data_IF_490195317450
#
_entry.id   IF_490195317450
#
_cell.length_a   1.000
_cell.length_b   1.000
_cell.length_c   1.000
_cell.angle_alpha   90.00
_cell.angle_beta   90.00
_cell.angle_gamma   90.00
#
_symmetry.space_group_name_H-M   'P 1'
#
loop_
_entity.id
_entity.type
_entity.pdbx_description
1 polymer ?
#
# COMPACT_ATOMS: atom_id res chain seq x y z
N UNK A 1 5.31 30.94 -1.24
CA UNK A 1 5.13 31.80 -0.11
C UNK A 1 4.16 32.87 -0.07
N UNK A 2 4.66 33.79 -1.10
CA UNK A 2 3.82 35.49 -1.35
C UNK A 2 3.05 35.04 -2.39
N UNK A 3 3.30 34.20 -3.36
CA UNK A 3 1.98 33.88 -4.69
C UNK A 3 0.56 33.57 -3.62
N UNK A 4 1.34 32.77 -2.08
CA UNK A 4 -0.22 31.92 -1.63
C UNK A 4 -1.29 32.85 -1.14
N UNK A 5 -0.36 33.55 -0.14
CA UNK A 5 -0.79 34.82 0.46
C UNK A 5 -1.47 36.10 -0.52
N UNK A 6 -1.35 36.66 -1.79
CA UNK A 6 -1.91 37.02 -2.24
C UNK A 6 -2.67 36.58 -2.92
N UNK A 7 -3.12 35.37 -3.28
CA UNK A 7 -4.53 35.14 -3.57
C UNK A 7 -5.73 34.80 -2.33
N UNK A 8 -4.99 34.55 -1.02
CA UNK A 8 -5.87 34.56 -0.03
C UNK A 8 -6.59 35.67 0.39
N UNK A 9 -5.72 36.90 -0.33
CA UNK A 9 -6.24 38.13 0.23
C UNK A 9 -7.50 38.45 -0.33
N UNK A 10 -7.17 37.95 -1.89
CA UNK A 10 -8.58 38.04 -2.50
C UNK A 10 -10.12 37.40 -2.54
N UNK A 11 -9.68 36.20 -1.75
CA UNK A 11 -10.75 35.38 -0.98
C UNK A 11 -11.34 36.11 0.10
N UNK A 12 -10.32 36.43 1.20
CA UNK A 12 -10.89 37.47 2.31
C UNK A 12 -11.85 38.39 2.44
N UNK A 13 -12.12 39.18 0.49
CA UNK A 13 -12.41 40.21 0.40
C UNK A 13 -14.07 39.87 -0.35
N UNK A 14 -14.27 38.21 -0.59
CA UNK A 14 -15.80 37.62 -0.37
C UNK A 14 -16.63 38.21 1.02
N UNK A 15 -16.16 38.86 2.14
CA UNK A 15 -16.45 38.72 3.34
C UNK A 15 -16.89 40.03 2.93
N UNK A 16 -17.13 40.96 2.67
CA UNK A 16 -17.89 41.83 2.38
C UNK A 16 -19.12 41.79 2.65
N UNK A 17 -20.14 41.70 3.61
CA UNK A 17 -21.49 41.84 4.01
C UNK A 17 -21.95 42.64 2.44
N UNK A 18 -22.79 41.73 1.80
CA UNK A 18 -23.45 42.69 0.50
C UNK A 18 -24.27 43.26 1.06
N UNK A 19 -23.86 44.84 1.30
CA UNK A 19 -24.66 45.52 1.85
C UNK A 19 -25.95 45.56 1.34
N UNK A 20 -26.11 45.11 -0.37
CA UNK A 20 -26.98 45.17 -1.06
C UNK A 20 -27.80 43.81 -0.69
N UNK A 21 -26.98 42.57 -0.14
CA UNK A 21 -27.85 41.49 0.35
C UNK A 21 -29.11 41.64 1.51
N UNK A 22 -28.13 42.40 2.50
CA UNK A 22 -28.39 42.90 3.81
C UNK A 22 -29.66 44.41 3.47
N UNK A 23 -29.82 44.88 2.76
CA UNK A 23 -30.44 45.51 2.35
C UNK A 23 -31.71 45.32 1.43
N UNK A 24 -31.80 44.39 0.80
CA UNK A 24 -32.79 43.89 0.14
C UNK A 24 -33.41 42.40 1.49
N UNK A 25 -32.80 42.37 2.23
CA UNK A 25 -33.48 40.98 2.94
C UNK A 25 -34.47 42.08 4.23
N UNK A 26 -33.29 43.47 4.51
CA UNK A 26 -34.50 44.38 4.90
C UNK A 26 -35.95 44.97 4.30
N UNK A 27 -35.72 45.24 3.19
CA UNK A 27 -36.86 45.79 2.20
C UNK A 27 -38.14 44.22 1.76
N UNK A 28 -37.28 43.10 2.15
CA UNK A 28 -38.38 41.92 1.38
C UNK A 28 -38.90 41.89 2.86
N UNK A 29 -38.44 42.01 4.10
CA UNK A 29 -38.77 41.69 5.33
C UNK A 29 -39.75 42.72 5.55
N UNK A 30 -39.75 44.16 5.29
CA UNK A 30 -40.34 44.96 5.47
C UNK A 30 -41.87 44.91 4.34
N UNK A 31 -41.64 44.22 3.13
CA UNK A 31 -42.72 44.40 2.58
C UNK A 31 -44.11 43.20 2.63
N UNK A 32 -43.14 41.72 3.24
CA UNK A 32 -43.24 40.94 3.95
C UNK A 32 -45.21 40.72 5.33
N UNK A 33 -43.75 41.86 6.14
CA UNK A 33 -44.51 42.86 7.28
C UNK A 33 -46.08 43.43 6.93
N UNK A 34 -45.94 44.41 5.71
CA UNK A 34 -46.47 45.68 5.42
C UNK A 34 -47.73 44.63 4.94
N UNK A 35 -47.56 43.26 3.90
CA UNK A 35 -48.77 42.18 3.90
C UNK A 35 -49.55 41.65 4.58
N UNK A 36 -48.90 41.62 5.77
CA UNK A 36 -49.08 40.44 6.88
C UNK A 36 -49.85 41.69 7.48
N UNK A 37 -49.52 42.92 7.70
CA UNK A 37 -50.77 44.45 8.15
C UNK A 37 -51.91 44.38 7.67
N UNK A 38 -51.64 44.58 6.45
CA UNK A 38 -52.63 44.80 5.38
C UNK A 38 -53.93 43.59 5.27
N UNK A 39 -53.02 42.50 5.18
CA UNK A 39 -54.17 40.79 5.22
C UNK A 39 -55.06 40.83 6.59
N UNK A 40 -54.52 41.24 8.09
CA UNK A 40 -54.53 41.33 8.93
C UNK A 40 -56.48 42.20 9.56
N UNK A 41 -55.74 43.73 9.18
CA UNK A 41 -56.95 44.52 8.98
C UNK A 41 -57.72 44.36 7.71
N UNK A 42 -57.67 43.45 6.51
CA UNK A 42 -58.94 43.83 5.55
C UNK A 42 -59.67 42.30 5.56
N UNK A 43 -59.30 41.29 6.65
CA UNK A 43 -59.59 39.72 6.87
C UNK A 43 -60.22 39.48 8.18
N UNK A 44 -59.98 40.65 9.47
CA UNK A 44 -59.90 40.36 10.39
C UNK A 44 -59.51 39.02 11.53
N UNK A 45 -58.26 38.97 11.21
CA UNK A 45 -57.47 38.13 11.33
C UNK A 45 -57.17 37.33 13.00
N UNK A 46 -57.54 38.83 13.52
CA UNK A 46 -57.26 38.43 15.29
C UNK A 46 -55.47 38.79 15.72
N UNK A 47 -54.98 39.60 14.71
CA UNK A 47 -53.65 39.42 15.04
C UNK A 47 -52.86 40.88 15.68
N UNK A 48 -52.97 40.78 16.98
CA UNK A 48 -52.52 41.35 17.94
C UNK A 48 -51.40 42.40 16.69
N UNK A 49 -52.15 43.82 16.64
CA UNK A 49 -51.35 45.11 15.90
C UNK A 49 -50.31 45.63 16.53
N UNK A 50 -49.32 45.08 17.19
CA UNK A 50 -48.43 46.06 18.43
C UNK A 50 -46.85 46.64 17.30
N UNK A 51 -46.89 47.41 17.44
CA UNK A 51 -45.88 47.20 16.27
C UNK A 51 -44.48 47.05 16.57
N UNK A 52 -44.04 46.41 17.93
CA UNK A 52 -43.63 45.37 18.84
C UNK A 52 -43.20 44.25 18.20
N UNK A 53 -44.29 43.80 17.29
CA UNK A 53 -44.50 42.47 16.86
C UNK A 53 -44.13 42.42 15.33
N UNK A 54 -44.81 43.32 14.80
CA UNK A 54 -44.09 43.73 13.23
C UNK A 54 -42.80 44.26 12.93
N UNK A 55 -42.13 44.89 13.79
CA UNK A 55 -40.89 45.55 13.87
C UNK A 55 -39.92 43.84 14.40
N UNK A 56 -39.93 43.28 15.21
CA UNK A 56 -39.65 41.70 15.13
C UNK A 56 -38.98 40.93 13.76
N UNK A 57 -40.92 41.10 12.88
CA UNK A 57 -40.47 40.30 11.90
C UNK A 57 -40.17 40.19 10.81
N UNK A 58 -39.58 42.33 10.84
CA UNK A 58 -38.90 42.87 10.06
C UNK A 58 -36.99 42.54 10.61
N UNK A 59 -36.66 42.83 11.47
CA UNK A 59 -35.72 42.67 12.26
C UNK A 59 -35.03 41.22 11.90
N UNK A 60 -35.67 39.72 11.87
CA UNK A 60 -35.59 38.60 12.71
C UNK A 60 -34.34 37.84 11.12
N UNK A 61 -35.07 38.40 9.41
CA UNK A 61 -33.99 38.00 8.51
C UNK A 61 -32.78 38.60 8.51
N UNK A 62 -32.48 39.47 8.70
CA UNK A 62 -30.96 40.49 8.56
C UNK A 62 -30.93 40.08 9.86
N UNK A 63 -31.28 40.06 10.81
CA UNK A 63 -30.21 39.55 11.99
C UNK A 63 -29.63 38.02 12.22
N UNK A 64 -30.12 37.06 11.94
CA UNK A 64 -30.09 36.08 11.50
C UNK A 64 -29.08 35.77 9.94
N UNK A 65 -28.76 36.49 9.24
CA UNK A 65 -27.92 36.92 8.13
C UNK A 65 -26.30 37.05 8.47
N UNK A 66 -26.74 38.66 9.56
CA UNK A 66 -25.66 38.85 10.35
C UNK A 66 -24.97 38.16 11.89
N UNK A 67 -25.81 37.01 11.82
CA UNK A 67 -25.11 36.29 12.90
C UNK A 67 -24.71 34.80 12.11
N UNK A 68 -25.18 34.74 11.23
CA UNK A 68 -24.42 33.22 9.81
C UNK A 68 -23.05 33.67 9.40
N UNK A 69 -23.10 34.96 8.94
CA UNK A 69 -22.11 35.83 8.57
C UNK A 69 -20.55 36.25 10.01
N UNK A 70 -21.32 36.43 10.87
CA UNK A 70 -19.93 36.81 12.06
C UNK A 70 -19.54 35.12 12.69
N UNK A 71 -20.71 33.84 12.18
CA UNK A 71 -19.94 32.65 13.00
C UNK A 71 -19.45 32.35 11.42
N UNK A 72 -19.69 32.21 10.40
CA UNK A 72 -18.48 31.99 9.61
C UNK A 72 -16.99 32.98 9.06
N UNK A 73 -17.30 33.92 9.94
CA UNK A 73 -16.10 34.89 9.91
C UNK A 73 -15.39 33.95 11.05
N UNK A 74 -15.30 33.72 12.14
CA UNK A 74 -14.80 33.04 13.54
C UNK A 74 -14.42 31.64 12.50
N UNK A 75 -15.30 30.95 11.79
CA UNK A 75 -14.79 29.36 11.46
C UNK A 75 -13.78 29.75 10.67
N UNK A 76 -13.74 31.04 9.68
CA UNK A 76 -12.60 30.90 9.04
C UNK A 76 -11.17 31.68 9.39
N UNK A 77 -11.30 32.22 10.35
CA UNK A 77 -10.42 32.47 11.75
C UNK A 77 -9.67 31.56 12.42
N UNK A 78 -10.75 30.26 12.82
CA UNK A 78 -10.14 29.51 13.46
C UNK A 78 -9.42 28.30 12.59
N UNK A 79 -10.04 28.52 11.48
CA UNK A 79 -9.30 27.29 10.25
C UNK A 79 -8.00 27.96 10.13
N UNK A 80 -7.80 29.37 9.83
CA UNK A 80 -6.59 29.93 9.48
C UNK A 80 -5.80 29.44 10.39
N UNK A 81 -5.97 29.22 12.16
CA UNK A 81 -5.05 29.09 12.84
C UNK A 81 -4.54 28.03 13.36
N UNK A 82 -5.60 27.18 12.71
CA UNK A 82 -5.23 25.30 12.46
C UNK A 82 -4.12 25.60 11.93
N UNK A 83 -4.66 25.83 10.26
CA UNK A 83 -3.37 26.16 8.82
C UNK A 83 -2.18 26.64 9.31
N UNK A 84 -1.92 27.65 10.20
CA UNK A 84 -0.66 28.32 11.09
C UNK A 84 -0.35 27.35 12.31
N UNK A 85 -0.77 26.93 12.67
CA UNK A 85 0.10 25.28 13.54
C UNK A 85 0.50 24.41 12.64
N UNK A 86 -0.69 24.09 11.73
CA UNK A 86 -0.34 23.42 11.08
C UNK A 86 1.79 23.53 10.33
N UNK A 87 1.44 24.65 9.40
CA UNK A 87 2.52 25.17 8.97
C UNK A 87 3.60 25.48 9.55
N UNK A 88 3.70 26.02 11.16
CA UNK A 88 4.77 26.12 12.09
C UNK A 88 5.27 24.46 12.38
N UNK A 89 4.11 23.32 12.54
CA UNK A 89 4.97 22.58 13.25
C UNK A 89 5.59 21.47 11.90
N UNK A 90 4.93 21.59 10.28
CA UNK A 90 5.60 21.24 9.19
C UNK A 90 7.19 21.85 9.49
N UNK A 91 7.89 23.22 9.61
CA UNK A 91 8.89 23.94 9.26
C UNK A 91 9.25 23.32 11.05
N UNK A 92 9.23 23.04 12.02
CA UNK A 92 10.12 22.24 12.73
C UNK A 92 10.35 20.76 12.76
N UNK A 93 9.37 20.29 12.19
CA UNK A 93 10.09 18.65 11.88
C UNK A 93 10.68 19.03 10.26
N UNK A 94 10.66 19.79 9.45
CA UNK A 94 11.72 20.12 8.12
C UNK A 94 13.37 20.02 8.54
N UNK A 95 13.26 20.90 9.90
CA UNK A 95 14.06 21.04 10.78
C UNK A 95 15.03 20.11 11.21
N UNK A 96 14.32 19.53 12.15
CA UNK A 96 14.86 18.20 12.92
C UNK A 96 15.01 17.20 11.60
N UNK A 97 14.54 16.67 10.61
CA UNK A 97 14.60 15.85 9.64
C UNK A 97 15.73 15.94 8.77
N UNK A 98 16.28 17.34 8.55
CA UNK A 98 17.48 17.91 7.51
C UNK A 98 18.68 17.92 8.41
N UNK A 99 18.48 17.80 10.02
CA UNK A 99 19.91 17.35 10.84
C UNK A 99 19.82 15.72 11.11
N UNK A 100 18.66 15.13 11.27
CA UNK A 100 18.51 13.74 11.16
C UNK A 100 19.51 13.35 9.82
N UNK A 101 18.95 13.67 8.42
CA UNK A 101 19.75 13.34 7.42
C UNK A 101 20.88 13.73 7.11
N UNK A 102 21.33 14.45 7.81
CA UNK A 102 22.99 15.39 7.65
C UNK A 102 23.78 14.32 8.61
N UNK A 103 23.10 13.80 9.27
CA UNK A 103 23.79 12.84 10.63
C UNK A 103 23.67 11.58 9.62
N UNK A 104 22.81 10.93 9.38
CA UNK A 104 22.48 9.98 8.21
C UNK A 104 24.04 9.60 6.94
N UNK A 105 24.31 10.77 6.96
CA UNK A 105 25.09 11.21 5.83
C UNK A 105 26.66 11.01 6.34
N UNK A 106 26.81 10.93 7.58
CA UNK A 106 28.14 11.25 8.40
C UNK A 106 28.24 9.78 9.18
N UNK A 107 29.70 9.29 8.48
CA UNK A 107 30.01 7.67 8.47
C UNK A 107 30.21 7.69 10.48
N UNK A 108 29.84 8.64 11.27
CA UNK A 108 30.05 8.06 12.29
C UNK A 108 29.12 8.01 13.05
N UNK A 109 28.05 8.78 12.94
CA UNK A 109 27.01 9.22 13.67
C UNK A 109 25.32 8.47 12.71
N UNK A 110 25.92 7.75 11.28
CA UNK A 110 24.89 6.56 10.47
C UNK A 110 23.54 6.25 11.14
N UNK A 111 24.29 5.51 12.33
CA UNK A 111 23.31 4.72 12.77
C UNK A 111 22.08 5.73 13.62
N UNK A 112 22.73 6.63 14.56
CA UNK A 112 22.13 7.66 15.22
C UNK A 112 20.87 8.97 14.12
N UNK A 113 21.43 9.07 13.35
CA UNK A 113 20.97 9.44 11.58
C UNK A 113 20.08 8.92 11.82
N UNK A 114 19.92 7.57 11.30
CA UNK A 114 19.38 6.64 10.96
C UNK A 114 17.39 6.57 11.97
N UNK A 115 18.02 6.24 12.71
CA UNK A 115 17.32 6.07 14.15
C UNK A 115 16.24 7.61 14.01
N UNK A 116 16.92 8.89 14.01
CA UNK A 116 16.33 10.11 13.87
C UNK A 116 15.62 10.33 13.41
N UNK A 117 15.45 9.53 11.76
CA UNK A 117 15.11 9.41 10.27
C UNK A 117 13.79 8.90 10.74
N UNK A 118 14.24 7.98 11.29
CA UNK A 118 12.89 6.78 11.48
C UNK A 118 12.40 7.23 12.73
N UNK A 119 12.27 7.65 13.58
CA UNK A 119 11.33 8.86 14.72
C UNK A 119 11.31 9.91 14.14
N UNK A 120 11.62 10.70 12.69
CA UNK A 120 10.93 11.53 12.08
C UNK A 120 9.88 11.10 11.31
N UNK A 121 9.74 9.86 10.60
CA UNK A 121 8.46 9.12 10.08
C UNK A 121 7.64 9.25 11.24
N UNK A 122 7.79 8.54 12.44
CA UNK A 122 6.42 8.74 13.69
C UNK A 122 6.06 9.90 13.74
N UNK A 123 6.68 11.35 13.58
CA UNK A 123 6.45 12.50 14.05
C UNK A 123 5.58 12.94 12.62
N UNK A 124 5.74 12.51 11.52
CA UNK A 124 4.90 12.70 10.39
C UNK A 124 3.68 11.95 10.26
N UNK A 125 3.53 10.68 10.67
CA UNK A 125 2.77 9.82 11.00
C UNK A 125 1.61 10.64 11.72
N UNK A 126 1.99 10.75 12.75
CA UNK A 126 0.99 11.62 13.96
C UNK A 126 0.92 12.96 13.94
N UNK A 127 1.24 13.91 12.78
CA UNK A 127 0.80 14.85 12.35
C UNK A 127 -0.03 14.51 11.42
N UNK A 128 0.28 13.39 10.20
CA UNK A 128 -1.15 13.02 9.81
C UNK A 128 -2.11 12.79 9.93
N UNK A 129 -2.36 12.36 11.36
CA UNK A 129 -3.65 11.79 11.30
C UNK A 129 -4.21 12.94 12.32
N UNK A 130 -3.77 14.06 12.99
CA UNK A 130 -4.45 15.37 13.35
C UNK A 130 -4.51 16.20 11.93
N UNK A 131 -3.94 16.29 10.95
CA UNK A 131 -4.43 17.20 9.91
C UNK A 131 -4.57 16.24 8.79
N UNK A 132 -5.99 15.69 8.73
CA UNK A 132 -6.27 15.05 7.62
C UNK A 132 -6.43 15.51 6.47
N UNK A 133 -6.38 16.76 6.01
CA UNK A 133 -6.59 17.28 4.69
C UNK A 133 -5.56 17.44 4.33
N UNK A 134 -4.35 17.18 4.93
CA UNK A 134 -2.74 17.59 4.34
C UNK A 134 -2.08 16.27 4.53
N UNK A 135 -2.86 14.81 4.25
CA UNK A 135 -2.37 13.51 4.17
C UNK A 135 -1.50 13.17 3.10
N UNK A 136 -2.11 13.33 2.07
CA UNK A 136 -0.75 13.32 0.67
C UNK A 136 0.30 14.13 0.91
N UNK A 137 0.60 15.29 1.18
CA UNK A 137 1.41 15.96 1.32
C UNK A 137 2.59 15.55 2.53
N UNK A 138 1.92 14.84 3.33
CA UNK A 138 2.77 14.58 4.67
C UNK A 138 3.48 13.11 4.10
N UNK A 139 2.13 12.21 3.55
CA UNK A 139 3.36 11.13 2.83
C UNK A 139 4.14 11.36 2.04
N UNK A 140 4.28 11.98 1.04
CA UNK A 140 5.51 12.53 0.17
C UNK A 140 6.39 12.88 0.74
N UNK A 141 6.42 13.40 2.14
CA UNK A 141 7.51 13.89 3.01
C UNK A 141 7.73 12.10 3.79
N UNK A 142 6.86 11.71 4.38
CA UNK A 142 7.40 10.11 4.59
C UNK A 142 8.34 9.37 3.78
N UNK A 143 7.91 9.69 2.26
CA UNK A 143 8.26 8.49 1.44
C UNK A 143 9.96 9.05 1.23
N UNK A 144 9.77 10.22 0.78
CA UNK A 144 10.95 11.05 0.97
C UNK A 144 11.88 10.58 2.29
N UNK A 145 11.53 10.27 3.22
CA UNK A 145 12.51 9.53 4.71
C UNK A 145 12.89 8.57 4.29
N UNK A 146 12.03 7.76 4.06
CA UNK A 146 12.01 6.31 3.87
C UNK A 146 13.26 5.84 2.57
N UNK A 147 13.24 6.81 1.63
CA UNK A 147 13.64 6.80 0.15
C UNK A 147 15.37 7.08 0.37
N UNK A 148 15.61 7.79 1.65
CA UNK A 148 17.20 7.97 2.08
C UNK A 148 17.84 6.86 2.66
N UNK A 149 16.90 6.42 3.78
CA UNK A 149 17.25 4.89 4.38
C UNK A 149 17.30 3.93 3.29
N UNK A 150 16.34 3.80 2.40
CA UNK A 150 16.41 2.75 1.63
C UNK A 150 17.67 2.64 0.26
N UNK A 151 18.08 3.91 0.12
CA UNK A 151 19.08 4.12 -1.04
C UNK A 151 20.39 3.73 -0.42
N UNK A 152 20.39 4.54 0.97
CA UNK A 152 22.13 3.90 1.42
C UNK A 152 21.83 2.54 1.88
N UNK A 153 21.25 1.98 2.27
CA UNK A 153 21.38 0.51 2.94
C UNK A 153 21.79 -0.55 1.96
N UNK A 154 21.34 0.09 0.49
CA UNK A 154 21.86 -1.06 -0.81
C UNK A 154 23.32 -1.00 -0.79
N UNK A 155 24.08 0.14 -0.41
CA UNK A 155 25.35 0.76 -0.40
C UNK A 155 26.24 0.27 0.05
N UNK A 156 26.25 0.05 1.52
CA UNK A 156 27.14 -0.14 2.43
C UNK A 156 27.07 -1.32 3.08
N UNK A 157 27.91 -2.68 2.87
CA UNK A 157 27.97 -3.93 3.56
C UNK A 157 28.31 -4.16 4.54
N UNK A 158 28.57 -2.95 5.68
CA UNK A 158 29.03 -2.98 7.07
C UNK A 158 27.97 -2.69 7.93
N UNK A 159 27.06 -2.46 7.65
CA UNK A 159 25.22 -2.16 8.57
C UNK A 159 25.19 -3.21 9.39
N UNK A 160 25.62 -3.19 10.64
CA UNK A 160 24.85 -3.72 12.11
C UNK A 160 23.54 -4.30 11.76
N UNK A 161 23.32 -5.03 12.60
CA UNK A 161 21.67 -6.18 12.79
C UNK A 161 21.17 -4.80 13.11
N UNK A 162 21.38 -3.58 13.79
CA UNK A 162 20.87 -2.69 14.25
C UNK A 162 19.89 -2.13 12.95
N UNK A 163 20.86 -1.89 11.88
CA UNK A 163 20.20 -0.84 10.78
C UNK A 163 19.10 -1.97 9.87
N UNK A 164 19.56 -2.92 10.16
CA UNK A 164 18.21 -4.08 9.46
C UNK A 164 16.88 -3.89 10.39
N UNK A 165 17.32 -3.55 11.13
CA UNK A 165 16.07 -3.25 12.48
C UNK A 165 15.23 -2.47 12.23
N UNK A 166 16.17 -1.42 11.67
CA UNK A 166 15.55 -0.16 11.71
C UNK A 166 14.62 -0.05 10.33
N UNK A 167 15.35 -0.59 9.19
CA UNK A 167 14.95 -0.22 7.92
C UNK A 167 13.57 -1.28 8.11
N UNK A 168 13.65 -2.52 8.30
CA UNK A 168 12.02 -3.52 8.64
C UNK A 168 11.21 -2.21 9.64
N UNK A 169 11.50 -2.11 10.37
CA UNK A 169 10.45 -1.25 11.27
C UNK A 169 9.60 0.06 10.06
N UNK A 170 11.03 0.56 9.55
CA UNK A 170 10.47 1.72 8.28
C UNK A 170 9.32 1.15 7.83
N UNK A 171 10.37 -0.03 6.67
CA UNK A 171 8.81 -0.88 5.84
C UNK A 171 7.34 -1.26 6.58
N UNK A 172 7.58 -1.77 7.80
CA UNK A 172 6.13 -2.07 8.66
C UNK A 172 5.44 -1.06 9.04
N UNK A 173 6.23 0.43 9.24
CA UNK A 173 5.49 1.58 9.04
C UNK A 173 4.75 2.33 7.98
N UNK A 174 5.91 1.97 7.13
CA UNK A 174 4.71 2.77 5.73
C UNK A 174 3.77 1.72 5.18
N UNK A 175 3.92 0.41 5.39
CA UNK A 175 2.68 -0.81 5.63
C UNK A 175 1.58 -0.30 5.91
N UNK A 176 1.85 0.09 7.43
CA UNK A 176 0.82 0.32 8.14
C UNK A 176 0.08 1.73 7.28
N UNK A 177 1.23 2.90 7.01
CA UNK A 177 0.38 3.81 6.84
C UNK A 177 -0.56 3.73 5.53
N UNK A 178 0.03 2.86 4.15
CA UNK A 178 -0.94 2.37 3.26
C UNK A 178 -2.14 1.51 3.31
N UNK A 179 -1.93 1.09 4.56
CA UNK A 179 -3.28 0.17 4.73
C UNK A 179 -4.30 1.15 5.39
N UNK A 180 -4.16 1.90 6.36
CA UNK A 180 -4.68 2.88 6.79
C UNK A 180 -5.27 4.38 6.40
N UNK A 181 -4.38 4.59 4.99
CA UNK A 181 -5.07 5.78 4.09
C UNK A 181 -5.02 5.44 2.79
N UNK A 182 -4.86 3.95 2.34
CA UNK A 182 -4.66 3.23 0.58
C UNK A 182 -3.99 4.03 -0.05
N UNK A 183 -2.82 4.75 0.39
CA UNK A 183 -1.87 5.43 -0.43
C UNK A 183 -0.70 4.64 -1.15
N UNK A 184 -0.35 4.89 -2.11
CA UNK A 184 0.80 3.73 -2.69
C UNK A 184 2.17 4.37 -2.38
N UNK A 185 2.83 3.67 -2.28
CA UNK A 185 4.36 3.61 -1.93
C UNK A 185 5.23 3.06 -3.22
N UNK A 186 5.63 3.30 -4.25
CA UNK A 186 6.47 2.88 -5.30
C UNK A 186 7.58 2.01 -4.90
N UNK A 187 7.21 0.79 -4.70
CA UNK A 187 8.28 -0.10 -4.52
C UNK A 187 9.48 -0.55 -5.19
N UNK A 188 8.84 -0.70 -6.57
CA UNK A 188 9.80 -0.80 -7.56
C UNK A 188 11.24 -0.06 -7.88
N UNK A 189 11.11 1.31 -7.07
CA UNK A 189 12.46 2.14 -6.76
C UNK A 189 13.86 1.46 -5.94
N UNK A 190 13.46 0.42 -5.20
CA UNK A 190 14.25 -0.05 -4.02
C UNK A 190 14.71 -1.55 -4.47
N UNK A 191 16.18 -1.56 -4.20
CA UNK A 191 17.08 -2.43 -3.74
C UNK A 191 17.13 -3.01 -2.39
N UNK A 192 16.42 -3.87 -2.01
CA UNK A 192 17.56 -4.83 -0.75
C UNK A 192 18.28 -5.97 -0.59
N UNK A 193 19.02 -5.77 0.28
CA UNK A 193 20.04 -6.76 0.40
C UNK A 193 20.21 -7.57 1.78
N UNK A 194 20.06 -8.80 2.08
CA UNK A 194 19.93 -9.17 3.79
C UNK A 194 19.06 -8.80 4.62
N UNK A 195 18.09 -8.52 3.92
CA UNK A 195 16.87 -7.75 4.20
C UNK A 195 15.68 -9.64 4.78
N UNK A 196 15.49 -9.36 6.69
CA UNK A 196 15.22 -10.50 6.97
C UNK A 196 13.63 -10.53 7.37
N UNK A 197 12.84 -11.31 7.50
CA UNK A 197 11.56 -11.26 8.55
C UNK A 197 11.27 -12.51 8.83
N UNK A 198 10.94 -12.74 10.04
CA UNK A 198 10.68 -14.20 10.38
C UNK A 198 11.59 -15.18 11.30
N UNK A 199 12.96 -14.35 11.32
CA UNK A 199 14.09 -14.89 11.86
C UNK A 199 14.44 -15.17 12.94
N UNK A 200 13.80 -14.59 14.01
CA UNK A 200 13.89 -15.05 14.86
C UNK A 200 12.08 -15.43 15.79
N UNK A 201 12.00 -16.18 17.26
CA UNK A 201 11.08 -16.50 17.62
C UNK A 201 9.57 -15.15 17.88
N UNK A 202 10.70 -14.01 18.12
CA UNK A 202 9.32 -12.74 18.34
C UNK A 202 8.60 -12.79 16.87
N UNK A 203 9.41 -12.68 15.79
CA UNK A 203 9.44 -12.17 14.48
C UNK A 203 8.06 -13.63 13.64
N UNK A 204 7.85 -14.06 14.39
CA UNK A 204 6.94 -15.69 14.05
C UNK A 204 5.18 -15.09 14.16
N UNK A 205 4.25 -15.44 13.20
CA UNK A 205 4.63 -16.02 11.89
C UNK A 205 4.71 -14.92 11.02
N UNK A 206 6.01 -14.36 10.64
CA UNK A 206 6.18 -12.61 10.03
C UNK A 206 5.20 -12.04 10.47
N UNK A 207 5.40 -11.12 11.40
CA UNK A 207 5.06 -10.11 11.67
C UNK A 207 4.13 -9.40 9.91
N UNK A 208 2.85 -8.86 10.19
CA UNK A 208 2.11 -8.54 9.08
C UNK A 208 2.75 -7.67 7.88
N UNK A 209 3.00 -8.43 7.23
CA UNK A 209 3.14 -7.32 5.40
C UNK A 209 2.02 -7.51 4.67
N UNK A 210 0.76 -7.30 5.41
CA UNK A 210 -0.65 -7.53 4.84
C UNK A 210 -0.71 -5.91 3.95
N UNK A 211 -0.27 -5.94 3.09
CA UNK A 211 -1.17 -4.44 2.05
C UNK A 211 -0.69 -5.00 0.79
N UNK A 212 -1.70 -4.68 -0.08
CA UNK A 212 -2.14 -5.57 -1.68
C UNK A 212 -1.00 -5.54 -2.48
N UNK A 213 -0.22 -4.09 -2.44
CA UNK A 213 1.12 -3.92 -3.12
C UNK A 213 2.42 -3.68 -2.46
N UNK A 214 2.62 -4.10 -1.73
CA UNK A 214 3.75 -4.30 -0.75
C UNK A 214 4.90 -4.96 -1.74
N UNK A 215 5.95 -4.69 -1.64
CA UNK A 215 7.41 -5.30 -2.68
C UNK A 215 6.75 -5.18 -3.99
N UNK A 216 5.96 -4.56 -4.50
CA UNK A 216 5.56 -4.81 -6.43
C UNK A 216 6.68 -4.05 -6.92
N UNK A 217 7.31 -4.85 -7.56
CA UNK A 217 8.49 -4.20 -8.70
C UNK A 217 9.88 -4.44 -8.25
N UNK A 218 9.79 -4.65 -6.51
CA UNK A 218 11.18 -4.67 -5.83
C UNK A 218 12.26 -5.36 -6.07
N UNK A 219 13.48 -5.29 -6.01
CA UNK A 219 14.51 -6.26 -5.87
C UNK A 219 14.98 -6.72 -4.61
N UNK A 220 15.10 -8.06 -4.27
CA UNK A 220 15.50 -8.74 -3.39
C UNK A 220 16.38 -9.57 -3.66
N UNK A 221 17.95 -8.96 -2.97
CA UNK A 221 19.02 -9.76 -2.98
C UNK A 221 19.36 -10.84 -1.41
N UNK A 222 19.48 -11.83 -1.71
CA UNK A 222 19.86 -12.58 -0.49
C UNK A 222 18.95 -12.55 0.76
N UNK A 223 17.91 -12.49 0.81
CA UNK A 223 17.25 -11.77 1.63
C UNK A 223 16.04 -13.07 2.23
N UNK A 224 15.67 -12.62 3.08
CA UNK A 224 15.02 -14.50 4.00
C UNK A 224 13.88 -13.95 4.80
N UNK A 225 12.95 -14.66 4.37
CA UNK A 225 11.49 -14.72 5.13
C UNK A 225 10.37 -15.85 5.13
N UNK A 226 11.05 -16.55 6.50
CA UNK A 226 10.79 -17.87 7.10
C UNK A 226 9.11 -17.31 7.53
N UNK A 227 8.35 -18.30 7.14
CA UNK A 227 6.96 -18.26 7.50
C UNK A 227 6.38 -17.18 7.46
N UNK A 228 6.42 -16.07 6.11
CA UNK A 228 5.94 -15.10 6.40
C UNK A 228 4.29 -15.24 5.22
N UNK A 229 3.58 -14.02 5.57
CA UNK A 229 2.28 -13.96 5.03
C UNK A 229 2.47 -12.85 3.70
N UNK A 230 2.25 -13.96 2.97
CA UNK A 230 1.96 -12.91 1.19
C UNK A 230 0.86 -13.13 0.74
N UNK A 231 -0.38 -13.59 1.26
CA UNK A 231 -1.80 -13.97 0.93
C UNK A 231 -2.22 -13.05 0.56
N UNK A 232 -2.61 -13.00 -0.80
CA UNK A 232 -3.37 -12.22 -1.80
C UNK A 232 -2.97 -10.98 -2.35
N UNK A 233 -1.34 -10.71 -2.00
CA UNK A 233 -0.59 -9.89 -2.34
C UNK A 233 0.00 -9.54 -3.78
N UNK A 234 -0.21 -8.13 -4.49
CA UNK A 234 0.71 -7.88 -5.77
C UNK A 234 1.89 -7.87 -5.64
N UNK A 235 2.65 -9.05 -6.31
CA UNK A 235 4.28 -9.06 -5.93
C UNK A 235 4.58 -9.13 -7.78
N UNK A 236 3.93 -8.35 -8.64
CA UNK A 236 4.22 -8.45 -9.94
C UNK A 236 5.59 -7.83 -10.13
N UNK A 237 6.21 -8.30 -11.12
CA UNK A 237 7.45 -7.79 -11.57
C UNK A 237 8.80 -7.76 -10.17
N UNK A 238 7.95 -8.29 -9.22
CA UNK A 238 9.38 -8.65 -8.15
C UNK A 238 10.58 -9.05 -8.54
N UNK A 239 11.56 -9.07 -8.40
CA UNK A 239 12.86 -9.48 -8.38
C UNK A 239 13.58 -10.09 -7.33
N UNK A 240 14.05 -11.40 -7.03
CA UNK A 240 14.38 -12.20 -6.03
C UNK A 240 15.57 -12.93 -6.26
N UNK A 241 16.88 -12.68 -5.82
CA UNK A 241 18.03 -14.03 -5.85
C UNK A 241 18.75 -13.75 -4.76
N UNK A 242 18.88 -15.89 -4.81
CA UNK A 242 19.72 -16.14 -4.06
C UNK A 242 18.59 -15.81 -2.19
N UNK A 243 17.61 -15.81 -2.27
CA UNK A 243 16.39 -15.24 -0.94
C UNK A 243 15.90 -16.68 -0.42
N UNK A 244 15.54 -16.60 0.55
CA UNK A 244 15.06 -17.32 1.26
C UNK A 244 13.42 -17.36 2.00
N UNK A 245 11.91 -18.11 1.38
CA UNK A 245 11.06 -18.14 1.60
C UNK A 245 10.20 -19.32 2.43
N UNK A 246 10.97 -19.83 2.98
CA UNK A 246 10.22 -20.71 3.42
C UNK A 246 9.33 -20.98 4.06
N UNK A 247 8.42 -21.63 3.87
CA UNK A 247 6.88 -21.88 5.28
C UNK A 247 6.54 -20.92 4.51
N UNK A 248 6.77 -19.55 3.69
CA UNK A 248 6.38 -19.14 3.65
C UNK A 248 4.75 -18.56 2.98
N UNK A 249 3.58 -18.29 2.82
CA UNK A 249 2.28 -18.16 2.28
C UNK A 249 2.42 -17.25 1.38
N UNK A 250 1.77 -17.49 -0.13
CA UNK A 250 1.56 -16.88 -1.09
C UNK A 250 0.42 -17.24 -1.87
N UNK A 251 -1.11 -17.73 -0.76
CA UNK A 251 -2.06 -18.40 -1.30
C UNK A 251 -2.79 -17.26 -2.00
N UNK A 252 -3.10 -17.24 -3.17
CA UNK A 252 -3.75 -16.17 -4.09
C UNK A 252 -3.15 -15.16 -4.07
N UNK A 253 -1.71 -15.14 -3.92
CA UNK A 253 -0.86 -13.93 -4.74
C UNK A 253 -0.44 -13.92 -6.40
N UNK A 254 -0.44 -12.56 -6.82
CA UNK A 254 -0.49 -12.67 -7.83
C UNK A 254 1.58 -12.08 -7.30
N UNK A 255 1.73 -13.41 -8.49
CA UNK A 255 3.70 -12.89 -8.97
C UNK A 255 3.89 -12.86 -10.47
N UNK A 256 2.65 -12.79 -11.18
CA UNK A 256 2.81 -12.54 -12.56
C UNK A 256 4.31 -11.45 -13.65
N UNK A 257 4.83 -12.06 -14.17
CA UNK A 257 6.24 -11.74 -14.59
C UNK A 257 7.31 -11.30 -13.71
N UNK A 258 7.12 -12.07 -12.15
CA UNK A 258 8.18 -12.13 -11.06
C UNK A 258 9.50 -12.69 -11.73
N UNK A 259 10.60 -12.36 -10.91
CA UNK A 259 11.73 -13.35 -10.99
C UNK A 259 12.14 -13.49 -9.75
N UNK A 260 12.55 -15.17 -9.30
CA UNK A 260 12.81 -15.94 -8.11
C UNK A 260 14.02 -16.76 -8.51
N UNK A 261 15.21 -16.47 -9.02
CA UNK A 261 16.58 -16.78 -9.52
C UNK A 261 17.32 -17.71 -8.43
N UNK A 262 17.80 -18.43 -8.14
CA UNK A 262 18.32 -19.23 -7.17
C UNK A 262 17.77 -19.18 -5.85
N UNK A 263 16.46 -19.35 -5.59
CA UNK A 263 16.00 -18.61 -4.33
C UNK A 263 15.44 -20.02 -3.49
N UNK A 264 15.14 -19.97 -2.37
CA UNK A 264 14.38 -21.16 -1.35
C UNK A 264 12.87 -20.70 -1.14
N UNK A 265 12.58 -21.84 -1.53
CA UNK A 265 10.32 -22.18 -0.96
C UNK A 265 10.37 -23.38 -0.47
N UNK A 266 10.97 -23.83 0.36
CA UNK A 266 10.88 -25.33 1.18
C UNK A 266 9.26 -24.80 1.74
N UNK A 267 8.82 -25.88 1.79
CA UNK A 267 7.32 -26.22 2.51
C UNK A 267 6.24 -24.98 2.52
N UNK A 268 6.81 -24.25 1.21
CA UNK A 268 6.05 -22.44 1.07
C UNK A 268 4.40 -23.13 0.25
N UNK A 269 3.60 -22.16 0.46
CA UNK A 269 2.06 -22.51 0.20
C UNK A 269 1.52 -21.42 -1.12
N UNK A 270 1.46 -21.96 -2.44
CA UNK A 270 1.16 -20.95 -3.11
C UNK A 270 -0.05 -21.57 -3.67
N UNK A 271 -1.21 -21.86 -3.05
CA UNK A 271 -2.64 -22.28 -3.65
C UNK A 271 -2.70 -21.16 -4.64
N UNK A 272 -3.58 -21.32 -5.40
CA UNK A 272 -4.27 -20.58 -6.17
C UNK A 272 -3.38 -19.13 -6.47
N UNK A 273 -2.31 -19.39 -6.41
CA UNK A 273 -1.35 -18.11 -6.81
C UNK A 273 -1.19 -17.84 -8.26
N UNK A 274 -1.02 -16.78 -8.84
CA UNK A 274 -0.88 -16.63 -10.10
C UNK A 274 0.80 -16.00 -10.33
N UNK A 275 1.03 -16.74 -10.76
CA UNK A 275 2.82 -17.44 -11.80
C UNK A 275 2.68 -17.25 -13.18
N UNK A 276 2.12 -16.33 -13.58
CA UNK A 276 2.28 -16.39 -15.13
C UNK A 276 3.42 -15.79 -15.56
N UNK A 277 4.41 -16.36 -16.29
CA UNK A 277 5.71 -16.11 -17.24
C UNK A 277 6.55 -15.50 -15.83
N UNK A 278 6.67 -16.28 -14.94
CA UNK A 278 7.57 -16.19 -14.31
C UNK A 278 8.89 -16.89 -14.29
N UNK A 279 9.51 -16.22 -13.79
CA UNK A 279 11.34 -17.11 -13.85
C UNK A 279 11.73 -17.50 -12.59
N UNK A 280 11.47 -18.36 -12.41
CA UNK A 280 11.96 -19.69 -11.07
C UNK A 280 12.76 -20.14 -11.57
N UNK A 281 14.25 -20.22 -11.93
CA UNK A 281 15.25 -20.50 -12.93
C UNK A 281 16.26 -20.50 -11.30
N UNK A 282 16.49 -21.77 -11.14
CA UNK A 282 17.44 -23.01 -10.13
C UNK A 282 17.14 -22.88 -8.88
N UNK A 283 15.11 -22.78 -8.57
CA UNK A 283 14.92 -22.17 -7.75
C UNK A 283 14.34 -23.55 -6.64
N UNK A 284 14.27 -23.59 -5.62
CA UNK A 284 14.01 -24.74 -4.41
C UNK A 284 12.78 -24.43 -4.17
N UNK A 285 11.57 -25.84 -4.59
CA UNK A 285 10.17 -26.03 -4.12
C UNK A 285 10.01 -27.10 -3.11
N UNK A 286 11.10 -27.88 -2.91
CA UNK A 286 10.83 -28.89 -2.02
C UNK A 286 9.55 -29.07 -1.13
N UNK A 287 8.48 -30.00 -1.14
CA UNK A 287 7.57 -29.84 -0.57
C UNK A 287 6.81 -28.70 -0.49
N UNK A 288 7.13 -28.04 -1.15
CA UNK A 288 5.91 -26.42 -1.71
C UNK A 288 4.28 -26.96 -1.92
N UNK A 289 3.13 -26.11 -1.88
CA UNK A 289 2.16 -26.36 -2.22
C UNK A 289 1.39 -25.42 -3.61
N UNK A 290 1.32 -26.24 -4.62
CA UNK A 290 0.88 -25.35 -5.81
C UNK A 290 -0.08 -25.24 -6.26
N UNK A 291 -1.03 -26.16 -5.64
CA UNK A 291 -2.53 -26.76 -5.39
C UNK A 291 -3.04 -25.34 -6.22
N UNK A 292 -3.78 -25.77 -7.60
CA UNK A 292 -4.22 -24.66 -8.50
C UNK A 292 -3.59 -23.41 -8.84
N UNK A 293 -2.07 -23.58 -8.66
CA UNK A 293 -1.26 -22.40 -9.20
C UNK A 293 -1.45 -22.50 -10.37
N UNK A 294 -1.29 -20.51 -11.15
CA UNK A 294 -1.43 -20.59 -12.35
C UNK A 294 0.37 -20.29 -12.80
N UNK A 295 0.58 -21.14 -13.00
CA UNK A 295 2.29 -21.15 -14.39
C UNK A 295 2.53 -20.79 -15.12
N UNK A 296 1.38 -20.60 -16.16
CA UNK A 296 1.64 -20.36 -17.98
C UNK A 296 2.42 -19.75 -18.20
N UNK A 297 3.42 -20.38 -18.89
CA UNK A 297 4.58 -19.76 -19.62
C UNK A 297 6.13 -19.15 -18.82
N UNK A 298 5.67 -19.96 -17.41
CA UNK A 298 6.61 -19.72 -16.61
C UNK A 298 8.01 -20.77 -16.84
N UNK A 299 9.08 -19.84 -16.55
CA UNK A 299 10.42 -20.74 -16.93
C UNK A 299 10.72 -21.20 -15.01
N UNK A 300 11.01 -22.93 -15.31
CA UNK A 300 10.93 -23.49 -13.98
C UNK A 300 12.28 -24.55 -14.57
N UNK A 301 13.40 -24.44 -15.33
CA UNK A 301 14.24 -24.69 -15.49
C UNK A 301 14.98 -24.68 -14.39
N UNK A 302 15.55 -26.23 -13.90
CA UNK A 302 16.48 -26.66 -13.21
C UNK A 302 15.70 -26.17 -11.58
N UNK A 303 14.51 -26.01 -11.67
CA UNK A 303 13.77 -25.95 -10.42
C UNK A 303 13.24 -27.28 -9.83
N UNK A 304 13.14 -27.24 -8.53
CA UNK A 304 13.42 -28.60 -7.60
C UNK A 304 12.01 -28.42 -6.92
N UNK A 305 10.73 -29.70 -7.58
CA UNK A 305 9.29 -29.88 -7.13
C UNK A 305 9.64 -31.11 -6.29
N UNK A 306 10.71 -31.72 -5.84
CA UNK A 306 10.44 -32.73 -5.40
C UNK A 306 9.36 -32.74 -3.80
N UNK A 307 8.84 -33.87 -4.16
CA UNK A 307 7.52 -33.76 -2.54
C UNK A 307 6.19 -33.13 -2.56
N UNK A 308 6.69 -31.77 -3.86
CA UNK A 308 5.80 -30.85 -3.73
C UNK A 308 4.12 -31.10 -4.44
N UNK A 309 2.93 -30.71 -3.58
CA UNK A 309 1.48 -30.69 -4.53
C UNK A 309 1.77 -29.85 -5.82
N UNK A 310 0.93 -30.21 -6.83
CA UNK A 310 0.76 -29.09 -7.94
C UNK A 310 -0.34 -29.56 -8.10
N UNK A 311 -1.51 -30.09 -7.65
CA UNK A 311 -2.67 -30.78 -8.36
C UNK A 311 -3.20 -29.62 -8.94
N UNK A 312 -3.97 -29.62 -10.30
CA UNK A 312 -4.72 -28.60 -10.60
C UNK A 312 -3.82 -27.83 -11.44
N UNK A 313 -2.52 -27.60 -10.92
CA UNK A 313 -1.70 -26.74 -11.78
C UNK A 313 -1.95 -26.36 -12.57
N UNK A 314 -1.89 -24.73 -13.40
CA UNK A 314 -1.48 -25.00 -14.91
C UNK A 314 -0.07 -24.43 -15.24
N UNK A 315 -0.13 -25.65 -16.16
CA UNK A 315 1.75 -24.87 -16.82
C UNK A 315 1.91 -24.69 -18.32
N UNK A 316 0.65 -25.05 -19.21
CA UNK A 316 0.61 -24.45 -20.47
C UNK A 316 1.82 -23.84 -20.89
N UNK A 317 2.29 -24.10 -21.79
CA UNK A 317 3.63 -23.10 -22.62
C UNK A 317 5.12 -22.92 -21.36
N UNK A 318 5.39 -23.46 -20.27
CA UNK A 318 5.68 -23.97 -19.37
C UNK A 318 7.27 -23.99 -19.65
N UNK A 319 8.16 -23.73 -19.53
CA UNK A 319 9.57 -24.27 -19.21
C UNK A 319 10.12 -24.94 -18.55
N UNK A 320 10.34 -26.27 -18.31
CA UNK A 320 10.08 -27.25 -17.83
C UNK A 320 11.86 -28.17 -17.57
N UNK A 321 12.60 -27.41 -18.34
CA UNK A 321 13.90 -27.78 -18.62
C UNK A 321 14.78 -28.53 -17.43
N UNK A 322 15.14 -29.37 -17.23
CA UNK A 322 15.88 -29.97 -16.42
C UNK A 322 15.48 -29.84 -15.04
N UNK A 323 13.66 -29.96 -14.73
CA UNK A 323 12.94 -29.22 -13.03
C UNK A 323 13.34 -30.96 -12.92
N UNK A 324 12.93 -31.32 -11.56
CA UNK A 324 13.07 -32.41 -10.85
C UNK A 324 11.69 -32.26 -10.21
N UNK A 325 10.94 -33.38 -9.91
CA UNK A 325 9.18 -33.79 -9.66
C UNK A 325 9.40 -34.96 -8.90
N UNK A 326 10.33 -34.98 -8.25
CA UNK A 326 10.50 -36.59 -7.32
C UNK A 326 9.25 -37.15 -6.40
N UNK A 327 8.45 -37.63 -6.45
CA UNK A 327 7.65 -37.95 -5.40
C UNK A 327 6.55 -36.67 -5.78
N UNK A 328 6.82 -35.82 -6.63
CA UNK A 328 5.83 -35.06 -6.63
C UNK A 328 4.16 -35.24 -7.31
N UNK A 329 2.81 -34.73 -6.39
CA UNK A 329 1.76 -35.09 -7.16
C UNK A 329 1.00 -33.55 -8.29
N UNK A 330 1.12 -34.65 -9.09
CA UNK A 330 1.12 -33.66 -10.57
C UNK A 330 -0.47 -34.38 -11.01
N UNK A 331 -1.30 -34.04 -10.09
CA UNK A 331 -2.84 -34.82 -10.51
C UNK A 331 -3.29 -34.04 -11.54
N UNK A 332 -3.72 -33.49 -12.16
CA UNK A 332 -4.46 -32.93 -13.45
C UNK A 332 -4.03 -31.68 -13.83
N UNK A 333 -2.75 -31.82 -13.90
CA UNK A 333 -1.22 -30.60 -14.53
C UNK A 333 -2.05 -30.54 -15.61
N UNK A 334 -2.32 -29.20 -15.95
CA UNK A 334 -1.71 -29.10 -17.73
C UNK A 334 -0.70 -28.84 -17.94
N UNK A 335 0.38 -29.89 -19.28
CA UNK A 335 1.43 -29.42 -19.63
C UNK A 335 1.28 -29.20 -20.82
N UNK A 336 0.32 -28.83 -21.85
CA UNK A 336 -0.01 -28.39 -22.90
C UNK A 336 1.23 -27.44 -23.91
N UNK A 337 1.49 -26.98 -24.73
CA UNK A 337 2.68 -26.69 -25.48
C UNK A 337 4.20 -26.51 -24.53
N UNK A 338 4.37 -27.09 -23.05
CA UNK A 338 5.25 -27.14 -22.41
C UNK A 338 6.54 -27.72 -23.09
N UNK A 339 8.05 -27.09 -22.63
CA UNK A 339 9.28 -27.49 -22.67
C UNK A 339 10.22 -28.51 -21.87
N UNK A 340 9.89 -30.27 -22.51
CA UNK A 340 10.08 -30.61 -21.30
C UNK A 340 12.01 -31.47 -20.92
N UNK A 341 12.65 -30.77 -22.34
CA UNK A 341 14.19 -31.35 -22.28
C UNK A 341 15.15 -31.69 -20.77
N UNK A 342 14.91 -32.82 -20.46
CA UNK A 342 16.05 -33.49 -19.21
C UNK A 342 14.55 -33.20 -18.17
N UNK A 343 13.73 -32.75 -17.94
CA UNK A 343 13.02 -32.87 -17.00
C UNK A 343 12.64 -34.67 -16.39
N UNK A 344 12.88 -34.46 -14.91
CA UNK A 344 12.90 -35.86 -14.51
C UNK A 344 11.75 -36.00 -13.18
N UNK A 345 10.58 -37.39 -13.33
CA UNK A 345 9.38 -37.26 -12.40
C UNK A 345 9.62 -38.60 -12.11
N UNK A 346 10.79 -39.00 -11.33
CA UNK A 346 10.80 -40.55 -10.48
C UNK A 346 9.46 -40.27 -10.10
N UNK A 347 8.55 -41.28 -9.44
CA UNK A 347 7.83 -41.42 -8.63
C UNK A 347 6.82 -40.42 -8.26
N UNK A 348 6.49 -39.50 -9.97
CA UNK A 348 5.58 -38.82 -9.50
C UNK A 348 3.91 -39.20 -9.57
N UNK A 349 3.31 -38.79 -8.65
CA UNK A 349 1.56 -38.84 -9.08
C UNK A 349 0.57 -38.84 -10.29
N UNK A 350 0.60 -39.27 -11.04
CA UNK A 350 -0.23 -38.75 -12.47
C UNK A 350 -1.71 -39.02 -12.66
N UNK A 351 -2.35 -38.36 -12.58
CA UNK A 351 -4.23 -38.76 -12.83
C UNK A 351 -4.88 -37.68 -13.70
N UNK A 352 -5.46 -37.88 -14.60
CA UNK A 352 -6.28 -36.83 -15.55
C UNK A 352 -5.30 -35.57 -16.43
N UNK A 353 -4.35 -35.90 -16.74
CA UNK A 353 -3.34 -35.46 -17.51
C UNK A 353 -3.37 -35.09 -18.95
N UNK A 354 -3.58 -34.58 -19.88
CA UNK A 354 -3.74 -33.97 -21.03
C UNK A 354 -1.95 -34.17 -21.56
N UNK A 355 -1.68 -35.73 -22.23
CA UNK A 355 -0.08 -36.03 -22.59
C UNK A 355 -0.17 -35.55 -24.06
N UNK A 356 0.91 -34.56 -24.28
CA UNK A 356 1.73 -34.50 -25.35
C UNK A 356 2.74 -35.97 -25.92
N UNK A 357 3.10 -35.99 -27.07
CA UNK A 357 3.98 -36.94 -27.66
C UNK A 357 5.14 -37.20 -26.65
N UNK A 358 5.74 -36.15 -26.22
CA UNK A 358 7.05 -36.51 -25.90
C UNK A 358 7.04 -36.86 -24.18
N UNK A 359 5.88 -36.75 -23.67
CA UNK A 359 5.67 -36.94 -22.72
C UNK A 359 5.27 -38.73 -22.30
N UNK A 360 4.28 -39.20 -23.68
CA UNK A 360 4.14 -40.08 -23.24
C UNK A 360 5.13 -41.36 -23.33
N UNK A 361 6.64 -40.74 -24.02
CA UNK A 361 7.59 -41.33 -24.13
C UNK A 361 8.45 -41.90 -22.59
N UNK A 362 8.24 -40.73 -21.95
CA UNK A 362 8.85 -40.87 -20.65
C UNK A 362 7.89 -41.85 -20.06
N UNK A 363 6.82 -42.07 -20.18
CA UNK A 363 5.99 -43.17 -18.99
C UNK A 363 6.51 -44.30 -19.82
N UNK A 364 7.02 -44.67 -21.23
CA UNK A 364 7.05 -45.91 -21.77
C UNK A 364 8.60 -46.12 -20.87
N UNK A 365 9.22 -45.35 -20.76
CA UNK A 365 10.74 -45.12 -20.11
C UNK A 365 10.63 -45.92 -18.42
N UNK A 366 9.64 -45.91 -18.08
CA UNK A 366 9.46 -46.61 -16.57
C UNK A 366 9.79 -45.38 -15.45
N UNK A 367 9.92 -43.68 -16.08
CA UNK A 367 10.15 -43.00 -15.02
C UNK A 367 8.58 -42.10 -14.32
N UNK A 368 7.56 -43.01 -14.60
CA UNK A 368 6.07 -42.33 -14.37
C UNK A 368 5.14 -43.64 -13.56
N UNK A 369 4.69 -43.37 -12.27
CA UNK A 369 3.61 -44.46 -12.06
C UNK A 369 2.35 -43.40 -11.88
N UNK A 370 1.63 -44.39 -12.89
CA UNK A 370 -0.71 -44.04 -12.98
C UNK A 370 -0.48 -44.97 -11.63
N UNK A 371 -0.81 -43.90 -10.30
CA UNK A 371 -1.38 -44.71 -9.21
C UNK A 371 -3.26 -44.65 -9.37
N UNK A 372 -3.63 -45.68 -9.89
CA UNK A 372 -5.04 -46.39 -10.62
C UNK A 372 -5.79 -46.36 -8.73
#
# INVERSE_FOLDING_TARGET
>A
MEKNMNNRNKESDKSIVSTYIFCSLIGISFFIALGIYTLNNLWDLGIDNDLTGYVGLIAAPPTAYLWIIRERKKELELENKEEDQYLMKVAELNRVQNEAINQFYDEKKMLAGAIAINSSIDEWKNISNTYREHRNEIFIKIEQLASVLFFKYTIEEKNSRQMTGIIKEVIEKIINIQNETKLMFDWSKYKFEILGFGTNMDEYPGLGLKYANTFIGSELLRATFLECEFTSLNLTKMTSSKSYFDKSYFTNANLEESKFIDSSFIEAFFTNAVLIKANLFDSNFFKADFERADLRGADLTKTDFTSANLTGAKMTGAIISGTYFENADITGIDLLGSELKNADFPYARIHGVEWNNSIKQKILDGHLREIY
#
